data_IF_108916575166
#
_entry.id   IF_108916575166
#
_cell.length_a   1.000
_cell.length_b   1.000
_cell.length_c   1.000
_cell.angle_alpha   90.00
_cell.angle_beta   90.00
_cell.angle_gamma   90.00
#
_symmetry.space_group_name_H-M   'P 1'
#
loop_
_entity.id
_entity.type
_entity.pdbx_description
1 polymer ?
#
# COMPACT_ATOMS: atom_id res chain seq x y z
N UNK A 1 6.01 -11.26 -8.61
CA UNK A 1 7.14 -10.70 -8.66
C UNK A 1 8.15 -11.43 -9.33
N UNK A 2 9.06 -9.95 -10.12
CA UNK A 2 10.55 -10.26 -10.56
C UNK A 2 11.44 -9.35 -10.13
N UNK A 3 12.67 -9.88 -10.75
CA UNK A 3 13.82 -8.51 -10.37
C UNK A 3 13.01 -7.16 -10.52
N UNK A 4 13.34 -6.43 -9.95
CA UNK A 4 13.38 -4.47 -10.47
C UNK A 4 14.32 -4.77 -11.68
N UNK A 5 13.29 -3.55 -12.77
CA UNK A 5 12.51 -2.88 -12.77
C UNK A 5 11.06 -3.70 -12.65
N UNK A 6 11.34 -5.30 -13.43
CA UNK A 6 10.32 -6.39 -14.30
C UNK A 6 9.32 -6.17 -13.46
N UNK A 7 8.58 -5.81 -11.84
CA UNK A 7 7.63 -5.87 -11.12
C UNK A 7 6.22 -5.70 -11.78
N UNK A 8 5.18 -6.15 -11.58
CA UNK A 8 4.02 -6.74 -12.12
C UNK A 8 3.32 -5.96 -11.28
N UNK A 9 2.46 -4.55 -11.23
CA UNK A 9 1.89 -3.73 -10.55
C UNK A 9 0.41 -4.69 -10.07
N UNK A 10 -0.53 -4.91 -9.09
CA UNK A 10 -2.12 -5.16 -9.07
C UNK A 10 -2.65 -4.46 -8.38
N UNK A 11 -3.33 -3.19 -8.08
CA UNK A 11 -4.25 -2.59 -7.78
C UNK A 11 -5.79 -2.69 -7.23
N UNK A 12 -6.66 -3.12 -6.17
CA UNK A 12 -8.26 -2.44 -6.39
C UNK A 12 -7.74 -0.90 -6.26
N UNK A 13 -9.25 -0.71 -6.33
CA UNK A 13 -9.67 0.84 -6.38
C UNK A 13 -11.14 0.94 -4.61
N UNK A 14 -10.05 1.60 -4.12
CA UNK A 14 -11.10 2.57 -3.35
C UNK A 14 -11.26 4.09 -3.78
N UNK A 15 -12.78 4.41 -3.74
CA UNK A 15 -13.04 5.96 -3.72
C UNK A 15 -13.57 6.42 -2.26
N UNK A 16 -13.37 7.81 -1.77
CA UNK A 16 -13.81 7.77 -0.49
C UNK A 16 -15.36 8.47 -0.88
N UNK A 17 -16.43 8.23 0.22
CA UNK A 17 -17.38 8.67 -0.32
C UNK A 17 -17.52 10.21 -0.40
N UNK A 18 -17.05 10.91 0.23
CA UNK A 18 -16.65 12.86 0.27
C UNK A 18 -15.30 12.95 0.27
N UNK A 19 -14.77 14.05 -0.53
CA UNK A 19 -13.76 14.49 -0.09
C UNK A 19 -13.09 14.26 -0.49
N UNK A 20 -11.70 13.72 -0.22
CA UNK A 20 -10.04 13.98 -0.34
C UNK A 20 -9.79 13.10 0.73
N UNK A 21 -8.49 12.42 0.29
CA UNK A 21 -7.44 11.84 1.97
C UNK A 21 -6.45 12.55 2.25
N UNK A 22 -6.35 13.82 1.56
CA UNK A 22 -5.98 14.92 2.33
C UNK A 22 -7.11 16.14 3.25
N UNK A 23 -8.07 15.82 3.33
CA UNK A 23 -8.58 16.26 3.94
C UNK A 23 -8.91 16.04 5.80
N UNK A 24 -8.71 14.79 6.10
CA UNK A 24 -8.81 14.48 7.41
C UNK A 24 -7.81 13.10 7.36
N UNK A 25 -7.18 12.91 8.60
CA UNK A 25 -7.13 10.94 8.73
C UNK A 25 -7.75 10.20 8.60
N UNK A 26 -7.28 9.14 7.91
CA UNK A 26 -7.86 8.19 7.55
C UNK A 26 -7.01 7.01 7.79
N UNK A 27 -7.57 5.72 8.67
CA UNK A 27 -7.38 4.67 8.96
C UNK A 27 -7.26 3.66 7.77
N UNK A 28 -5.75 3.24 7.16
CA UNK A 28 -5.54 2.34 6.24
C UNK A 28 -4.72 1.09 6.99
N UNK A 29 -5.26 0.07 6.33
CA UNK A 29 -4.64 -1.64 7.26
C UNK A 29 -4.43 -2.45 6.42
N UNK A 30 -3.55 -3.25 6.83
CA UNK A 30 -3.49 -4.23 5.66
C UNK A 30 -3.50 -5.71 6.80
N UNK A 31 -4.30 -6.29 6.50
CA UNK A 31 -4.47 -7.71 7.60
C UNK A 31 -3.34 -9.01 6.22
N UNK A 32 -2.33 -8.89 6.98
CA UNK A 32 -1.51 -10.24 6.13
C UNK A 32 -1.32 -11.64 6.57
N UNK A 33 -1.81 -12.45 5.88
CA UNK A 33 -1.82 -14.28 6.74
C UNK A 33 -0.98 -14.48 5.88
N UNK A 34 -0.46 -16.07 5.89
CA UNK A 34 -0.27 -17.24 4.98
C UNK A 34 -1.47 -17.25 4.16
N UNK A 35 -0.73 -16.85 2.68
CA UNK A 35 -1.64 -16.97 1.48
C UNK A 35 -2.64 -15.83 1.16
N UNK A 36 -3.43 -15.21 2.23
CA UNK A 36 -4.05 -14.31 1.67
C UNK A 36 -3.80 -12.75 2.60
N UNK A 37 -3.42 -11.49 1.82
CA UNK A 37 -3.71 -10.32 2.23
C UNK A 37 -4.97 -9.51 2.08
N UNK A 38 -5.52 -8.86 2.64
CA UNK A 38 -6.76 -7.83 2.70
C UNK A 38 -6.33 -6.36 3.16
N UNK A 39 -6.67 -5.37 2.24
CA UNK A 39 -6.73 -3.92 2.22
C UNK A 39 -7.82 -3.61 2.74
N UNK A 40 -7.30 -2.50 3.84
CA UNK A 40 -8.77 -1.68 4.23
C UNK A 40 -8.21 -0.45 4.26
N UNK A 41 -9.30 0.56 4.07
CA UNK A 41 -9.32 1.84 4.54
C UNK A 41 -10.87 2.07 5.11
N UNK A 42 -10.53 2.63 6.65
CA UNK A 42 -11.45 3.22 7.64
C UNK A 42 -12.38 1.72 7.65
N UNK A 43 -11.93 0.77 7.86
CA UNK A 43 -12.10 -0.68 8.19
C UNK A 43 -13.14 -1.28 7.05
N UNK A 44 -13.11 -0.54 5.84
CA UNK A 44 -13.79 -1.12 5.10
C UNK A 44 -12.80 -1.71 3.84
N UNK A 45 -12.91 -3.32 3.75
CA UNK A 45 -12.35 -4.25 2.98
C UNK A 45 -12.44 -3.47 0.97
N UNK A 46 -11.56 -3.05 0.41
CA UNK A 46 -11.43 -2.77 -0.88
C UNK A 46 -10.64 -4.11 -2.15
N UNK A 47 -9.86 -4.49 -0.82
CA UNK A 47 -8.70 -5.24 -1.88
C UNK A 47 -8.57 -6.68 -1.05
N UNK A 48 -8.37 -7.93 -1.66
CA UNK A 48 -8.47 -9.05 -1.44
C UNK A 48 -7.17 -9.40 -2.05
N UNK A 49 -6.23 -10.20 -2.05
CA UNK A 49 -5.31 -10.98 -3.08
C UNK A 49 -5.25 -12.50 -1.95
N UNK A 50 -5.22 -13.33 -2.70
CA UNK A 50 -4.99 -14.32 -2.76
C UNK A 50 -4.34 -15.28 -3.33
N UNK A 51 -3.54 -15.25 -4.56
CA UNK A 51 -2.68 -15.32 -5.61
C UNK A 51 -1.70 -14.29 -6.19
N UNK A 52 -0.55 -14.49 -5.89
CA UNK A 52 0.68 -14.16 -6.89
C UNK A 52 1.47 -14.90 -7.13
N UNK A 53 2.59 -14.54 -7.83
CA UNK A 53 3.88 -15.36 -8.13
C UNK A 53 4.93 -14.92 -7.88
N UNK A 54 5.89 -15.17 -8.15
CA UNK A 54 7.52 -15.13 -8.26
C UNK A 54 8.16 -15.70 -9.06
N UNK A 55 8.90 -14.98 -9.59
CA UNK A 55 10.62 -15.94 -10.30
C UNK A 55 11.16 -16.48 -9.42
N UNK A 56 11.37 -16.06 -8.55
CA UNK A 56 12.59 -16.82 -7.23
C UNK A 56 12.07 -17.82 -6.51
N UNK A 57 10.80 -17.78 -6.23
CA UNK A 57 10.61 -18.79 -5.11
C UNK A 57 8.90 -19.08 -5.64
N UNK A 58 8.59 -20.13 -5.29
CA UNK A 58 6.92 -21.09 -5.10
C UNK A 58 6.18 -19.99 -4.60
N UNK A 59 4.92 -19.94 -4.96
CA UNK A 59 3.55 -19.41 -3.82
C UNK A 59 3.77 -20.03 -2.38
N UNK A 60 3.84 -18.86 -1.52
CA UNK A 60 3.14 -17.79 -1.16
C UNK A 60 4.71 -16.60 -1.34
N UNK A 61 5.85 -17.15 -1.62
CA UNK A 61 6.85 -16.18 -1.87
C UNK A 61 6.12 -15.41 -3.09
N UNK A 62 6.89 -13.94 -2.63
CA UNK A 62 7.81 -13.48 -1.86
C UNK A 62 7.59 -13.15 -0.49
N UNK A 63 6.47 -13.45 -0.17
CA UNK A 63 5.74 -12.56 1.03
C UNK A 63 5.61 -13.41 2.37
N UNK A 64 6.61 -13.79 1.93
CA UNK A 64 6.68 -14.93 3.29
C UNK A 64 7.80 -15.68 4.08
N UNK A 65 8.30 -14.17 4.29
CA UNK A 65 9.55 -13.54 4.90
C UNK A 65 9.36 -12.62 5.57
N UNK A 66 10.30 -12.11 6.74
CA UNK A 66 10.21 -10.18 7.28
C UNK A 66 10.48 -9.39 6.71
N UNK A 67 9.39 -8.35 6.71
CA UNK A 67 9.60 -7.24 6.01
C UNK A 67 10.06 -6.21 6.71
N UNK A 68 10.27 -4.99 6.35
CA UNK A 68 10.37 -3.68 7.17
C UNK A 68 9.34 -2.75 6.73
N UNK A 69 9.18 -1.91 7.42
CA UNK A 69 7.59 -1.08 7.08
C UNK A 69 8.92 0.29 6.51
N UNK A 70 8.25 1.08 4.96
CA UNK A 70 8.98 2.12 4.35
C UNK A 70 7.66 2.97 4.36
N UNK A 71 7.79 4.25 4.80
CA UNK A 71 7.13 5.96 4.79
C UNK A 71 7.62 6.68 3.93
N UNK A 72 7.16 7.18 2.77
CA UNK A 72 7.84 8.51 2.38
C UNK A 72 6.30 9.33 1.43
N UNK A 73 6.78 10.46 1.03
CA UNK A 73 5.96 11.30 0.35
C UNK A 73 6.88 11.63 -0.47
N UNK A 74 7.03 11.14 -1.84
CA UNK A 74 7.44 11.32 -2.94
C UNK A 74 7.26 12.22 -3.78
N UNK A 75 8.00 13.43 -4.67
CA UNK A 75 8.08 14.34 -4.95
C UNK A 75 8.08 13.76 -6.50
N UNK A 76 7.18 13.71 -7.01
CA UNK A 76 7.30 13.06 -9.06
C UNK A 76 7.71 11.87 -8.69
N UNK A 77 8.33 11.66 -10.41
CA UNK A 77 8.05 10.21 -10.54
C UNK A 77 7.29 9.68 -12.09
N UNK A 78 8.19 8.37 -12.36
CA UNK A 78 7.20 7.51 -13.94
C UNK A 78 6.17 7.49 -13.68
N UNK A 79 5.63 7.11 -12.45
CA UNK A 79 3.96 6.77 -12.15
C UNK A 79 3.15 7.83 -12.15
N UNK A 80 3.68 8.97 -11.26
CA UNK A 80 3.01 10.09 -10.64
C UNK A 80 2.56 11.03 -11.53
N UNK A 81 3.93 11.18 -12.42
CA UNK A 81 4.40 12.48 -13.61
C UNK A 81 5.14 13.55 -12.77
N UNK A 82 5.75 14.62 -13.08
CA UNK A 82 6.35 15.50 -12.45
C UNK A 82 5.31 16.40 -11.71
N UNK A 83 6.06 16.86 -10.74
CA UNK A 83 4.93 18.46 -10.49
C UNK A 83 4.65 19.40 -11.72
N UNK A 84 4.00 20.25 -11.41
CA UNK A 84 3.70 21.70 -12.36
C UNK A 84 3.40 22.85 -11.92
N UNK A 85 3.11 23.75 -12.23
CA UNK A 85 2.10 24.96 -12.15
C UNK A 85 0.96 25.04 -11.32
N UNK A 86 0.70 24.04 -11.00
CA UNK A 86 -0.45 23.69 -10.33
C UNK A 86 -0.40 22.74 -8.98
N UNK A 87 1.11 22.73 -8.48
CA UNK A 87 1.42 21.71 -7.38
C UNK A 87 1.87 22.84 -6.40
N UNK A 88 0.96 22.66 -5.33
CA UNK A 88 0.98 23.63 -4.21
C UNK A 88 2.11 22.76 -3.21
N UNK A 89 3.41 23.86 -2.88
CA UNK A 89 4.25 23.47 -2.10
C UNK A 89 4.32 24.68 -0.52
N UNK A 90 4.69 24.30 0.20
CA UNK A 90 4.93 22.90 0.95
C UNK A 90 3.62 22.04 0.98
N UNK A 91 3.93 20.78 1.13
CA UNK A 91 3.21 19.29 0.82
C UNK A 91 3.94 18.41 2.43
N UNK A 92 2.76 18.16 3.40
CA UNK A 92 2.77 17.50 4.37
C UNK A 92 2.66 15.90 4.30
N UNK A 93 3.05 14.89 4.88
CA UNK A 93 2.42 13.98 5.31
C UNK A 93 2.42 12.44 6.57
N UNK A 94 1.02 14.02 6.92
CA UNK A 94 1.03 13.55 8.60
C UNK A 94 0.88 11.94 9.10
N UNK A 95 1.35 11.63 10.37
CA UNK A 95 0.80 10.33 10.54
C UNK A 95 0.74 10.14 11.71
N UNK A 96 -0.35 9.89 12.68
CA UNK A 96 -0.80 9.90 13.42
C UNK A 96 -0.47 8.39 14.39
N UNK A 97 -0.41 7.77 13.82
CA UNK A 97 0.69 6.59 14.62
C UNK A 97 0.46 5.40 13.50
N UNK A 98 1.47 4.26 13.65
CA UNK A 98 1.89 2.77 12.95
C UNK A 98 1.33 1.77 14.23
N UNK A 99 0.59 0.92 13.81
CA UNK A 99 0.38 0.01 14.86
C UNK A 99 0.48 -1.92 14.09
N UNK A 100 1.45 -2.71 14.47
CA UNK A 100 1.45 -3.98 13.79
C UNK A 100 0.99 -4.98 15.01
N UNK A 101 -0.13 -5.65 14.49
CA UNK A 101 -0.70 -6.97 15.80
C UNK A 101 -0.33 -7.95 15.10
N UNK A 102 -0.07 -9.38 15.72
CA UNK A 102 0.01 -10.33 15.64
C UNK A 102 -1.29 -11.25 16.10
N UNK A 103 -2.05 -11.80 15.30
CA UNK A 103 -2.84 -12.67 15.51
C UNK A 103 -2.10 -13.85 16.97
N UNK A 104 -3.13 -13.49 17.85
CA UNK A 104 -3.12 -14.42 18.89
C UNK A 104 -3.53 -15.60 18.76
N UNK A 105 -2.18 -16.62 19.03
CA UNK A 105 -2.97 -18.68 18.84
C UNK A 105 -3.75 -18.77 20.15
#
# INVERSE_FOLDING_TARGET
>A
GDKWPNNRSSSGKFVLPKGSFADDFHLFALEWEQGVMRWYVDGKLYQTKTAWDSKAAPFPAPFDQNFHLLLNLSVGGKFVGAPDDTTVFPQQFEIDYIRVYQLKN
#
